data_IF_295402562252
#
_entry.id   IF_295402562252
#
_cell.length_a   1.000
_cell.length_b   1.000
_cell.length_c   1.000
_cell.angle_alpha   90.00
_cell.angle_beta   90.00
_cell.angle_gamma   90.00
#
_symmetry.space_group_name_H-M   'P 1'
#
loop_
_entity.id
_entity.type
_entity.pdbx_description
1 polymer ?
#
# COMPACT_ATOMS: atom_id res chain seq x y z
N UNK A 1 1.64 -21.68 11.89
CA UNK A 1 0.88 -21.53 10.21
C UNK A 1 1.18 -19.50 10.17
N UNK A 2 0.01 -18.81 10.10
CA UNK A 2 0.02 -17.60 10.34
C UNK A 2 1.58 -16.55 10.83
N UNK A 3 1.33 -16.74 12.44
CA UNK A 3 2.57 -16.53 13.26
C UNK A 3 3.73 -16.56 12.66
N UNK A 4 3.85 -17.82 12.46
CA UNK A 4 5.48 -18.81 11.86
C UNK A 4 5.72 -18.39 10.99
N UNK A 5 4.96 -18.03 10.21
CA UNK A 5 5.38 -17.31 8.67
C UNK A 5 5.42 -15.64 8.44
N UNK A 6 5.07 -14.99 10.24
CA UNK A 6 5.25 -13.58 10.23
C UNK A 6 6.93 -13.59 11.10
N UNK A 7 6.77 -14.70 11.54
CA UNK A 7 8.27 -14.94 12.07
C UNK A 7 9.49 -15.07 11.30
N UNK A 8 9.23 -16.02 10.34
CA UNK A 8 9.88 -16.43 9.39
C UNK A 8 10.33 -15.55 8.74
N UNK A 9 9.56 -14.46 8.00
CA UNK A 9 10.00 -13.97 6.74
C UNK A 9 10.04 -12.09 7.67
N UNK A 10 10.30 -12.25 8.75
CA UNK A 10 10.23 -11.23 9.76
C UNK A 10 9.43 -9.85 9.44
N UNK A 11 8.26 -10.66 9.24
CA UNK A 11 6.83 -9.29 9.00
C UNK A 11 6.71 -8.90 10.46
N UNK A 12 6.30 -7.42 10.89
CA UNK A 12 5.37 -7.34 11.72
C UNK A 12 4.53 -7.58 12.52
N UNK A 13 3.79 -8.24 13.56
CA UNK A 13 3.14 -8.91 13.97
C UNK A 13 1.88 -8.29 13.92
N UNK A 14 1.98 -6.68 14.04
CA UNK A 14 1.21 -5.56 13.48
C UNK A 14 -0.10 -5.96 12.14
N UNK A 15 0.85 -6.95 11.60
CA UNK A 15 0.15 -6.98 10.11
C UNK A 15 -0.92 -7.88 10.20
N UNK A 16 -0.98 -8.38 11.08
CA UNK A 16 -1.40 -10.26 11.50
C UNK A 16 -3.27 -10.38 11.22
N UNK A 17 -3.57 -9.05 11.86
CA UNK A 17 -5.29 -9.22 11.53
C UNK A 17 -5.67 -9.23 9.98
N UNK A 18 -5.29 -7.93 9.69
CA UNK A 18 -5.13 -7.55 8.21
C UNK A 18 -4.89 -8.80 7.48
N UNK A 19 -3.65 -9.10 7.61
CA UNK A 19 -3.44 -10.62 6.55
C UNK A 19 -4.52 -11.81 6.96
N UNK A 20 -5.30 -11.71 8.09
CA UNK A 20 -6.29 -12.70 8.35
C UNK A 20 -7.41 -12.74 7.51
N UNK A 21 -7.85 -11.27 7.71
CA UNK A 21 -9.15 -10.58 7.53
C UNK A 21 -8.79 -11.01 5.10
N UNK A 22 -7.79 -10.64 5.17
CA UNK A 22 -7.19 -10.82 3.65
C UNK A 22 -7.45 -12.20 2.99
N UNK A 23 -6.73 -13.19 3.85
CA UNK A 23 -6.61 -14.71 3.63
C UNK A 23 -8.19 -15.07 3.63
N UNK A 24 -9.05 -14.78 4.59
CA UNK A 24 -10.77 -15.41 4.49
C UNK A 24 -11.08 -14.67 3.93
N UNK A 25 -11.21 -13.42 3.01
CA UNK A 25 -11.54 -12.75 1.77
C UNK A 25 -11.12 -13.80 0.41
N UNK A 26 -9.67 -14.03 0.46
CA UNK A 26 -9.29 -14.79 -0.94
C UNK A 26 -10.01 -16.33 -0.84
N UNK A 27 -10.19 -16.86 0.60
CA UNK A 27 -10.76 -18.43 0.76
C UNK A 27 -12.18 -18.10 0.02
N UNK A 28 -12.75 -16.86 -0.35
CA UNK A 28 -14.27 -17.36 -0.74
C UNK A 28 -13.84 -17.85 -2.00
N UNK A 29 -13.34 -17.23 -2.62
CA UNK A 29 -12.98 -18.32 -4.62
C UNK A 29 -11.59 -19.10 -4.12
N UNK A 30 -11.92 -20.28 -4.27
CA UNK A 30 -10.73 -20.72 -4.17
C UNK A 30 -10.26 -21.28 -5.04
N UNK A 31 -10.95 -21.25 -6.58
CA UNK A 31 -11.00 -21.14 -7.89
C UNK A 31 -9.64 -20.50 -8.62
N UNK A 32 -10.17 -19.22 -8.10
CA UNK A 32 -8.98 -18.00 -8.41
C UNK A 32 -8.02 -17.91 -7.74
N UNK A 33 -7.89 -18.16 -5.95
CA UNK A 33 -7.17 -18.44 -5.48
C UNK A 33 -5.56 -19.79 -5.79
N UNK A 34 -5.62 -20.31 -6.18
CA UNK A 34 -5.48 -21.44 -7.02
C UNK A 34 -4.95 -21.24 -8.55
N UNK A 35 -5.57 -20.22 -8.91
CA UNK A 35 -4.70 -19.61 -10.58
C UNK A 35 -3.75 -17.85 -9.68
N UNK A 36 -3.37 -17.76 -8.76
CA UNK A 36 -3.35 -16.55 -8.58
C UNK A 36 -1.47 -16.78 -8.51
N UNK A 37 -1.15 -15.89 -9.44
CA UNK A 37 0.74 -15.96 -9.24
C UNK A 37 0.82 -14.42 -9.12
N UNK A 38 1.49 -14.02 -8.36
CA UNK A 38 2.22 -12.90 -8.18
C UNK A 38 3.49 -13.16 -8.24
N UNK A 39 3.90 -12.24 -9.45
CA UNK A 39 5.54 -12.47 -9.29
C UNK A 39 6.02 -11.30 -9.32
N UNK A 40 7.01 -10.55 -7.83
CA UNK A 40 7.54 -9.98 -7.37
C UNK A 40 7.55 -8.22 -8.34
N UNK A 41 8.11 -8.31 -9.43
CA UNK A 41 8.18 -7.67 -10.72
C UNK A 41 6.73 -7.48 -11.14
N UNK A 42 6.06 -7.97 -11.05
CA UNK A 42 4.50 -7.23 -11.69
C UNK A 42 3.93 -6.66 -10.59
N UNK A 43 4.05 -7.12 -9.02
CA UNK A 43 3.27 -6.43 -7.95
C UNK A 43 3.86 -4.97 -8.56
N UNK A 44 5.34 -4.79 -8.25
CA UNK A 44 5.94 -3.72 -8.03
C UNK A 44 4.88 -2.45 -9.30
N UNK A 45 5.49 -3.24 -10.95
CA UNK A 45 4.37 -2.76 -11.69
C UNK A 45 2.99 -2.63 -12.09
N UNK A 46 2.34 -3.00 -11.48
CA UNK A 46 0.89 -3.17 -10.93
C UNK A 46 0.75 -2.42 -9.93
N UNK A 47 1.37 -2.07 -8.96
CA UNK A 47 0.86 -0.88 -8.15
C UNK A 47 1.18 0.77 -8.39
N UNK A 48 2.46 0.41 -9.52
CA UNK A 48 3.98 2.00 -10.23
C UNK A 48 2.58 2.44 -11.12
N UNK A 49 2.04 1.68 -12.06
CA UNK A 49 1.57 1.80 -13.05
C UNK A 49 -0.14 2.58 -13.32
N UNK A 50 -0.67 1.35 -12.61
CA UNK A 50 -2.00 1.01 -12.62
C UNK A 50 -2.68 1.28 -11.18
N UNK A 51 -2.31 0.68 -10.14
CA UNK A 51 -3.18 1.19 -8.97
C UNK A 51 -2.68 2.75 -8.25
N UNK A 52 -1.10 3.58 -8.53
CA UNK A 52 -1.08 4.72 -8.59
C UNK A 52 -1.99 5.41 -9.69
N UNK A 53 -2.35 5.05 -10.49
CA UNK A 53 -2.42 6.22 -11.24
C UNK A 53 -4.76 6.59 -11.07
N UNK A 54 -4.73 5.25 -10.59
CA UNK A 54 -5.98 5.16 -10.58
C UNK A 54 -6.39 5.95 -8.91
N UNK A 55 -5.28 5.68 -7.99
CA UNK A 55 -5.29 6.99 -6.73
C UNK A 55 -5.11 7.89 -7.00
N UNK A 56 -4.27 8.41 -8.01
CA UNK A 56 -4.17 9.87 -8.32
C UNK A 56 -5.01 10.45 -8.95
N UNK A 57 -5.48 9.61 -9.86
CA UNK A 57 -7.21 10.45 -10.71
C UNK A 57 -8.21 10.90 -9.69
N UNK A 58 -8.30 9.83 -8.62
CA UNK A 58 -9.75 9.90 -7.44
C UNK A 58 -9.25 11.12 -6.86
N UNK A 59 -7.99 11.28 -6.04
CA UNK A 59 -7.65 12.00 -5.82
C UNK A 59 -7.50 13.41 -5.74
N UNK A 60 -7.01 13.53 -7.45
CA UNK A 60 -7.54 14.67 -8.04
C UNK A 60 -8.54 15.25 -7.83
N UNK A 61 -9.92 14.27 -8.67
CA UNK A 61 -11.16 14.64 -8.53
C UNK A 61 -11.67 15.40 -7.32
N UNK A 62 -11.05 14.58 -5.84
CA UNK A 62 -11.77 14.81 -4.93
C UNK A 62 -11.04 16.20 -4.32
N UNK A 63 -9.78 16.46 -4.75
CA UNK A 63 -9.04 17.84 -4.29
C UNK A 63 -9.59 19.23 -5.11
N UNK A 64 -9.90 18.74 -6.12
CA UNK A 64 -11.05 19.41 -7.51
C UNK A 64 -12.46 20.32 -6.39
N UNK A 65 -12.77 19.48 -5.93
CA UNK A 65 -14.29 19.71 -5.12
C UNK A 65 -14.00 20.57 -3.84
N UNK A 66 -13.19 19.96 -3.13
CA UNK A 66 -13.29 20.14 -1.52
C UNK A 66 -12.00 21.35 -1.15
N UNK A 67 -11.96 22.12 0.11
CA UNK A 67 -10.57 22.23 0.35
C UNK A 67 -9.88 21.52 1.14
N UNK A 68 -8.73 21.92 0.74
CA UNK A 68 -7.60 21.17 1.43
C UNK A 68 -6.36 21.35 2.19
N UNK A 69 -5.76 20.49 3.13
CA UNK A 69 -4.38 21.53 3.55
C UNK A 69 -2.97 20.09 3.19
N UNK A 70 -1.97 20.98 2.91
CA UNK A 70 -0.75 20.48 2.57
C UNK A 70 0.56 20.57 4.19
N UNK A 71 0.73 19.76 4.51
CA UNK A 71 1.76 19.51 5.29
C UNK A 71 3.13 19.47 4.80
N UNK A 72 4.28 19.99 4.73
CA UNK A 72 5.69 19.73 4.10
C UNK A 72 6.22 19.73 5.24
N UNK A 73 6.81 18.68 5.66
CA UNK A 73 8.11 18.08 5.61
C UNK A 73 9.54 18.02 5.31
N UNK A 74 10.36 18.54 5.09
CA UNK A 74 11.87 18.22 4.62
C UNK A 74 12.95 17.58 5.89
N UNK A 75 13.18 17.06 5.39
CA UNK A 75 14.53 15.84 6.75
C UNK A 75 14.99 15.76 5.70
N UNK A 76 16.48 15.38 6.06
CA UNK A 76 17.67 15.34 5.96
C UNK A 76 18.55 13.54 6.32
N UNK A 77 18.37 12.50 5.62
CA UNK A 77 18.67 11.15 5.98
C UNK A 77 20.49 11.11 6.07
N UNK A 78 20.47 10.13 6.56
CA UNK A 78 22.05 9.90 7.57
C UNK A 78 22.72 9.39 5.87
N UNK A 79 22.43 9.55 5.08
CA UNK A 79 23.21 9.51 3.75
C UNK A 79 23.12 11.18 3.05
N UNK A 80 22.87 12.13 3.66
CA UNK A 80 22.84 13.14 3.78
C UNK A 80 22.10 13.67 2.05
N UNK A 81 20.84 12.57 2.06
CA UNK A 81 19.48 12.81 0.73
C UNK A 81 18.36 13.67 1.71
N UNK A 82 18.37 14.96 0.96
CA UNK A 82 17.19 15.86 1.06
C UNK A 82 15.95 15.23 0.78
N UNK A 83 14.76 14.80 1.62
CA UNK A 83 13.78 14.17 2.04
C UNK A 83 12.47 15.11 2.01
N UNK A 84 11.78 15.59 0.71
CA UNK A 84 10.66 16.43 1.40
C UNK A 84 9.01 15.42 0.83
N UNK A 85 8.60 15.15 2.33
CA UNK A 85 7.41 14.72 2.57
C UNK A 85 6.21 15.58 2.57
N UNK A 86 5.03 14.95 1.93
CA UNK A 86 3.91 16.00 1.13
C UNK A 86 3.06 15.32 1.42
N UNK A 87 2.16 15.37 2.76
CA UNK A 87 0.89 14.89 3.26
C UNK A 87 0.05 16.09 2.69
N UNK A 88 -1.70 15.85 1.95
CA UNK A 88 -2.35 15.77 1.88
C UNK A 88 -3.57 15.37 2.54
N UNK A 89 -4.41 16.47 3.31
CA UNK A 89 -5.48 16.38 4.12
C UNK A 89 -6.99 17.06 3.60
N UNK A 90 -7.54 16.22 3.41
CA UNK A 90 -8.68 16.91 2.90
C UNK A 90 -9.96 15.63 3.16
N UNK A 91 -11.23 16.54 3.56
CA UNK A 91 -12.39 15.08 3.92
C UNK A 91 -12.91 14.60 3.34
#
# INVERSE_FOLDING_TARGET
>A
MLLEFLAEKSLPFAVAPDLLELVKEMSKDRQALNRIIMHRNAASYKTRFRISKTVKEALFEDLQKEFFSLNLDESTNSSNQKIVTVLVNYD
#
